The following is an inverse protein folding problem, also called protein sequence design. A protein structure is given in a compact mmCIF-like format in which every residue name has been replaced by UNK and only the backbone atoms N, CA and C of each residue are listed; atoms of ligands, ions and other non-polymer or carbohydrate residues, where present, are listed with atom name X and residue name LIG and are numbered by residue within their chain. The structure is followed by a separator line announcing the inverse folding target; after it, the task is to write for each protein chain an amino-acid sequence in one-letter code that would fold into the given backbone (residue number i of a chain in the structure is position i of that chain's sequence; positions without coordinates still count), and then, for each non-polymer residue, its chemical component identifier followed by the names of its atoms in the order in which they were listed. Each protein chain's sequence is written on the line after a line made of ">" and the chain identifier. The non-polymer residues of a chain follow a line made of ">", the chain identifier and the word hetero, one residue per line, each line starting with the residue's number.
data_IF_812929068063
#
_entry.id   IF_812929068063
#
_cell.length_a   1.000
_cell.length_b   1.000
_cell.length_c   1.000
_cell.angle_alpha   90.00
_cell.angle_beta   90.00
_cell.angle_gamma   90.00
#
_symmetry.space_group_name_H-M   'P 1'
#
loop_
_entity.id
_entity.type
_entity.pdbx_description
1 polymer ?
#
# COMPACT_ATOMS: atom_id res chain seq x y z
N UNK A 1 -12.40 -13.41 23.99
CA UNK A 1 -11.02 -12.85 23.65
C UNK A 1 -11.23 -13.07 22.15
N UNK A 2 -11.46 -11.51 21.79
CA UNK A 2 -11.54 -10.93 20.24
C UNK A 2 -10.44 -10.81 19.69
N UNK A 3 -10.18 -11.72 18.86
CA UNK A 3 -9.00 -11.68 17.95
C UNK A 3 -8.85 -10.76 17.27
N UNK A 4 -8.07 -9.73 17.12
CA UNK A 4 -7.86 -8.66 16.32
C UNK A 4 -7.12 -8.69 15.16
N UNK A 5 -7.95 -9.18 13.81
CA UNK A 5 -7.16 -9.50 12.80
C UNK A 5 -6.63 -7.98 12.79
N UNK A 6 -5.37 -8.06 12.35
CA UNK A 6 -4.67 -7.24 12.06
C UNK A 6 -4.82 -6.96 10.67
N UNK A 7 -5.04 -5.95 9.78
CA UNK A 7 -4.77 -5.95 8.56
C UNK A 7 -3.42 -6.53 8.20
N UNK A 8 -3.23 -7.21 6.66
CA UNK A 8 -1.65 -7.55 6.08
C UNK A 8 -0.72 -7.06 6.29
N UNK A 9 -1.16 -5.08 6.52
CA UNK A 9 0.03 -4.20 6.57
C UNK A 9 0.24 -3.81 8.33
N UNK A 10 -0.06 -4.67 9.10
CA UNK A 10 -0.20 -4.04 10.03
C UNK A 10 0.73 -5.17 11.27
N UNK A 11 1.34 -6.18 10.91
CA UNK A 11 1.83 -7.69 11.22
C UNK A 11 3.37 -7.27 11.02
N UNK A 12 4.57 -7.90 12.12
CA UNK A 12 5.57 -7.60 11.74
C UNK A 12 6.58 -7.60 10.85
N UNK A 13 5.69 -9.11 9.86
CA UNK A 13 5.96 -9.38 8.58
C UNK A 13 5.65 -8.36 7.66
N UNK A 14 5.39 -7.51 7.66
CA UNK A 14 4.27 -6.80 6.87
C UNK A 14 5.17 -6.13 6.06
N UNK A 15 6.36 -6.03 6.44
CA UNK A 15 7.25 -4.93 5.39
C UNK A 15 7.80 -6.11 4.51
N UNK A 16 8.31 -6.93 5.05
CA UNK A 16 9.02 -8.58 4.61
C UNK A 16 8.10 -8.54 3.14
N UNK A 17 6.25 -9.13 3.06
CA UNK A 17 5.15 -9.16 2.80
C UNK A 17 5.52 -8.14 1.74
N UNK A 18 5.14 -6.77 1.78
CA UNK A 18 5.63 -5.79 1.15
C UNK A 18 6.63 -5.93 -0.35
N UNK A 19 7.53 -6.40 0.51
CA UNK A 19 8.81 -6.32 -0.69
C UNK A 19 8.96 -7.54 -1.46
N UNK A 20 8.56 -8.51 -1.05
CA UNK A 20 8.19 -10.14 -1.50
C UNK A 20 7.17 -9.53 -3.15
N UNK A 21 5.89 -9.03 -2.52
CA UNK A 21 4.96 -8.30 -3.34
C UNK A 21 5.54 -7.72 -4.39
N UNK A 22 6.36 -6.79 -3.96
CA UNK A 22 7.25 -5.66 -5.12
C UNK A 22 8.06 -6.31 -5.93
N UNK A 23 8.93 -7.54 -5.79
CA UNK A 23 9.65 -8.37 -6.17
C UNK A 23 9.09 -9.01 -7.32
N UNK A 24 8.21 -10.06 -7.23
CA UNK A 24 7.10 -10.44 -7.61
C UNK A 24 6.45 -9.89 -8.83
N UNK A 25 5.95 -8.38 -8.42
CA UNK A 25 5.80 -7.42 -9.46
C UNK A 25 6.88 -7.06 -10.16
N UNK A 26 7.61 -6.86 -10.04
CA UNK A 26 9.02 -6.49 -10.96
C UNK A 26 9.30 -7.47 -12.03
N UNK A 27 9.52 -8.84 -11.75
CA UNK A 27 9.48 -9.75 -12.09
C UNK A 27 8.78 -10.17 -13.33
N UNK A 28 7.27 -9.67 -13.05
CA UNK A 28 6.01 -10.50 -13.92
C UNK A 28 6.27 -9.35 -14.73
N UNK A 29 6.10 -8.06 -14.60
CA UNK A 29 6.50 -6.62 -15.73
C UNK A 29 7.94 -6.70 -16.68
N UNK A 30 8.98 -8.02 -16.38
CA UNK A 30 10.34 -7.86 -17.04
C UNK A 30 11.22 -6.88 -16.62
N UNK A 31 10.66 -5.74 -15.71
CA UNK A 31 11.75 -5.35 -15.21
C UNK A 31 12.62 -5.40 -14.21
N UNK A 32 14.34 -4.74 -14.21
CA UNK A 32 15.31 -5.37 -14.16
C UNK A 32 15.88 -4.57 -12.41
N UNK A 33 14.81 -3.97 -12.01
CA UNK A 33 14.84 -3.36 -10.75
C UNK A 33 13.54 -2.91 -10.27
N UNK A 34 13.74 -3.18 -8.78
CA UNK A 34 12.74 -2.79 -7.93
C UNK A 34 12.60 -1.32 -7.09
N UNK A 35 11.30 -0.05 -8.32
CA UNK A 35 11.56 1.02 -8.22
C UNK A 35 10.24 1.17 -7.09
N UNK A 36 10.48 2.83 -6.41
CA UNK A 36 9.55 3.22 -5.36
C UNK A 36 8.23 2.55 -5.99
N UNK A 37 7.80 2.79 -7.64
CA UNK A 37 6.28 2.33 -7.96
C UNK A 37 5.94 0.76 -7.69
N UNK A 38 6.85 -0.12 -7.48
CA UNK A 38 6.34 -1.42 -7.10
C UNK A 38 5.99 -1.59 -5.97
N UNK A 39 6.78 -0.45 -4.68
CA UNK A 39 6.59 -0.85 -3.43
C UNK A 39 4.91 -0.29 -3.60
N UNK A 40 5.05 1.26 -4.12
CA UNK A 40 3.47 1.34 -4.00
C UNK A 40 2.45 0.45 -4.39
N UNK A 41 2.43 -0.23 -5.79
CA UNK A 41 1.54 -1.44 -6.43
C UNK A 41 1.48 -2.81 -5.10
N UNK A 42 2.88 -2.94 -4.81
CA UNK A 42 1.87 -3.90 -3.89
C UNK A 42 1.77 -3.33 -2.93
N UNK A 43 1.74 -2.78 -2.25
CA UNK A 43 0.80 -1.86 -1.17
C UNK A 43 -0.49 -1.75 -1.56
N UNK A 44 -0.97 -1.48 -2.62
CA UNK A 44 -2.15 -1.67 -2.97
C UNK A 44 -2.73 -3.02 -3.39
N UNK A 45 -1.79 -4.30 -3.65
CA UNK A 45 -2.65 -5.13 -3.96
C UNK A 45 -2.88 -5.83 -2.57
N UNK A 46 -2.09 -5.47 -1.27
CA UNK A 46 -2.61 -5.89 0.05
C UNK A 46 -3.70 -5.34 0.21
N UNK A 47 -3.79 -3.97 0.06
CA UNK A 47 -4.60 -2.95 0.87
C UNK A 47 -5.98 -2.70 0.01
N UNK A 48 -7.08 -3.35 0.19
CA UNK A 48 -8.64 -3.33 -0.36
C UNK A 48 -8.77 -2.05 -0.36
N UNK A 49 -9.56 -1.04 -1.01
CA UNK A 49 -10.48 0.33 -0.53
C UNK A 49 -9.68 1.74 -0.67
N UNK A 50 -8.10 1.56 -0.79
CA UNK A 50 -7.26 2.55 -0.92
C UNK A 50 -7.43 2.98 -2.42
N UNK A 51 -8.25 4.00 -2.70
CA UNK A 51 -8.28 4.69 -3.98
C UNK A 51 -8.32 3.75 -5.37
N UNK A 52 -9.10 2.75 -5.70
CA UNK A 52 -8.60 1.41 -6.18
C UNK A 52 -8.83 1.14 -7.50
N UNK A 53 -7.99 1.86 -8.63
CA UNK A 53 -7.71 1.68 -9.98
C UNK A 53 -6.63 3.32 -10.21
N UNK A 54 -7.01 4.37 -9.67
CA UNK A 54 -6.15 5.78 -10.33
C UNK A 54 -4.86 5.77 -9.68
N UNK A 55 -4.40 5.17 -8.65
CA UNK A 55 -3.12 5.07 -7.92
C UNK A 55 -2.70 3.79 -8.76
N UNK A 56 -3.23 2.59 -9.02
CA UNK A 56 -2.30 1.58 -10.03
C UNK A 56 -2.49 1.96 -11.42
N UNK A 57 -2.86 3.03 -11.86
CA UNK A 57 -2.99 3.38 -13.10
C UNK A 57 -2.18 4.12 -13.04
N UNK A 58 -1.85 5.02 -12.25
CA UNK A 58 -1.35 6.19 -12.15
C UNK A 58 0.42 5.49 -11.85
N UNK A 59 0.78 4.91 -10.98
CA UNK A 59 2.05 3.92 -11.00
C UNK A 59 2.16 3.13 -12.54
N UNK A 60 1.00 2.64 -12.30
CA UNK A 60 1.50 1.62 -14.35
C UNK A 60 1.86 2.35 -15.27
N UNK A 61 1.19 3.88 -15.49
CA UNK A 61 1.73 4.52 -16.26
C UNK A 61 3.49 4.96 -16.09
N UNK A 62 3.38 5.82 -14.72
CA UNK A 62 5.08 5.77 -14.48
C UNK A 62 5.80 5.02 -14.58
N UNK A 63 5.66 3.68 -14.28
CA UNK A 63 6.57 2.36 -14.85
C UNK A 63 6.96 2.27 -16.43
N UNK A 64 5.85 2.56 -17.15
CA UNK A 64 6.11 1.99 -18.58
C UNK A 64 6.65 3.31 -18.96
N UNK A 65 6.74 4.08 -18.69
CA UNK A 65 7.59 5.59 -19.00
C UNK A 65 8.70 5.76 -17.92
N UNK A 66 9.12 4.80 -17.42
CA UNK A 66 10.57 4.63 -16.72
C UNK A 66 11.76 3.73 -17.57
N UNK A 67 13.09 4.75 -17.78
CA UNK A 67 13.86 4.16 -17.97
C UNK A 67 14.80 3.44 -17.33
N UNK A 68 14.55 2.37 -17.88
CA UNK A 68 15.19 1.25 -16.51
C UNK A 68 16.70 1.12 -16.79
N UNK A 69 17.70 1.25 -16.05
CA UNK A 69 19.18 0.86 -15.84
C UNK A 69 19.50 -0.34 -16.38
N UNK A 70 20.49 -0.70 -17.54
CA UNK A 70 20.54 -1.75 -18.24
C UNK A 70 21.70 -2.41 -16.73
N UNK A 71 20.92 -3.57 -15.35
CA UNK A 71 21.71 -4.55 -14.74
C UNK A 71 21.05 -5.59 -15.68
N UNK A 72 22.30 -6.24 -15.43
CA UNK A 72 22.02 -8.10 -15.64
C UNK A 72 21.11 -7.96 -14.10
N UNK A 73 19.83 -8.68 -14.19
CA UNK A 73 19.63 -9.40 -12.64
C UNK A 73 20.24 -10.90 -12.94
N UNK A 74 21.03 -11.35 -11.93
CA UNK A 74 21.61 -12.97 -12.31
C UNK A 74 20.58 -13.95 -11.84
N UNK A 75 21.33 -14.92 -12.66
CA UNK A 75 19.93 -15.80 -12.62
C UNK A 75 19.67 -16.14 -11.57
N UNK A 76 18.37 -16.45 -10.81
CA UNK A 76 17.89 -17.14 -9.49
C UNK A 76 17.71 -15.94 -8.53
N UNK A 77 18.33 -14.78 -9.03
CA UNK A 77 18.29 -13.80 -7.99
C UNK A 77 16.69 -12.80 -8.45
N UNK A 78 16.46 -12.42 -6.83
CA UNK A 78 15.51 -11.22 -6.86
C UNK A 78 15.92 -10.28 -7.54
N UNK A 79 15.12 -8.92 -8.80
CA UNK A 79 15.57 -7.78 -9.08
C UNK A 79 16.10 -7.47 -8.00
N UNK A 80 17.23 -6.35 -7.60
CA UNK A 80 17.89 -5.45 -6.87
C UNK A 80 16.83 -4.39 -6.73
N UNK A 81 16.99 -3.58 -5.11
CA UNK A 81 15.80 -2.12 -5.30
C UNK A 81 17.06 -1.44 -6.08
N UNK A 82 16.49 -0.64 -6.59
CA UNK A 82 16.57 1.01 -7.13
C UNK A 82 17.34 1.27 -5.77
N UNK A 83 18.09 2.64 -5.73
CA UNK A 83 18.74 3.01 -5.01
C UNK A 83 17.32 4.09 -3.87
N UNK A 84 16.73 4.42 -4.50
CA UNK A 84 15.39 5.11 -3.38
C UNK A 84 14.70 4.23 -3.10
N UNK A 85 14.39 2.65 -3.84
CA UNK A 85 13.53 2.17 -2.73
C UNK A 85 13.93 1.43 -1.84
N UNK A 86 15.52 0.93 -2.04
CA UNK A 86 16.46 0.71 -0.73
C UNK A 86 16.54 1.85 0.51
N UNK A 87 16.41 3.33 -0.36
CA UNK A 87 16.26 4.16 0.95
C UNK A 87 14.74 4.32 1.87
N UNK A 88 13.73 4.32 1.32
CA UNK A 88 12.07 4.58 1.29
C UNK A 88 12.38 2.70 2.35
N UNK A 89 12.76 1.53 1.83
CA UNK A 89 12.67 0.66 2.71
C UNK A 89 13.43 0.79 3.76
N UNK A 90 14.58 1.42 4.24
CA UNK A 90 15.70 1.89 5.27
C UNK A 90 14.66 2.37 5.96
N UNK A 91 14.29 2.93 5.58
CA UNK A 91 13.09 4.43 6.45
C UNK A 91 12.04 3.28 6.84
N UNK A 92 11.41 2.83 6.23
CA UNK A 92 9.96 2.20 6.84
C UNK A 92 10.85 1.13 7.75
N UNK A 93 11.60 0.12 7.90
CA UNK A 93 11.91 -0.40 8.98
C UNK A 93 12.78 0.06 9.92
N UNK A 94 13.42 1.75 10.03
CA UNK A 94 13.73 2.23 10.88
C UNK A 94 12.48 3.09 11.71
N UNK A 95 11.27 3.23 11.14
CA UNK A 95 10.51 4.04 11.49
C UNK A 95 9.40 4.23 12.88
N UNK A 96 8.82 4.74 13.35
CA UNK A 96 7.95 4.45 14.83
C UNK A 96 6.65 3.74 13.89
N UNK A 97 6.06 3.38 14.89
CA UNK A 97 4.28 2.50 14.93
C UNK A 97 3.21 2.68 14.03
N UNK A 98 3.02 2.19 13.45
CA UNK A 98 1.42 3.09 12.50
C UNK A 98 1.45 1.70 11.39
N UNK A 99 1.02 2.10 10.60
CA UNK A 99 0.20 0.82 9.07
C UNK A 99 1.23 1.27 8.42
N UNK A 100 1.77 0.09 7.34
CA UNK A 100 2.56 1.01 5.91
C UNK A 100 2.26 1.57 5.37
N UNK A 101 1.07 1.17 4.76
CA UNK A 101 -0.25 1.97 3.73
C UNK A 101 -0.20 3.59 4.17
N UNK A 102 0.15 3.94 5.86
CA UNK A 102 0.37 5.35 6.28
C UNK A 102 1.51 5.93 5.79
N UNK A 103 2.77 5.08 5.63
CA UNK A 103 4.10 5.26 6.01
C UNK A 103 4.71 5.79 4.61
N UNK A 104 4.44 4.50 3.26
CA UNK A 104 5.16 4.36 2.46
C UNK A 104 5.03 5.83 1.42
N UNK A 105 3.89 6.22 1.37
CA UNK A 105 3.47 7.10 -0.08
C UNK A 105 4.46 8.51 0.75
N UNK A 106 4.61 9.21 2.14
CA UNK A 106 5.41 10.10 2.68
C UNK A 106 7.10 9.73 2.00
N UNK A 107 7.14 8.37 2.64
CA UNK A 107 8.83 7.99 2.96
C UNK A 107 8.81 7.97 0.90
N UNK A 108 8.42 7.57 -0.14
CA UNK A 108 8.35 7.69 -1.22
C UNK A 108 8.77 9.13 -1.85
N UNK A 109 7.86 10.10 -1.28
CA UNK A 109 7.71 11.55 -1.34
C UNK A 109 8.79 12.24 -0.77
N UNK A 110 10.12 11.74 0.06
CA UNK A 110 11.15 11.99 0.78
C UNK A 110 12.22 11.97 0.31
N UNK A 111 12.14 10.60 -0.05
CA UNK A 111 13.63 9.96 -0.38
C UNK A 111 13.56 9.75 -1.71
N UNK A 112 12.58 9.75 -3.10
CA UNK A 112 13.05 9.91 -4.18
C UNK A 112 12.26 11.62 -4.73
N UNK A 113 13.47 11.71 -5.83
CA UNK A 113 13.21 13.11 -6.38
C UNK A 113 11.98 13.05 -7.26
N UNK A 114 12.41 12.16 -8.18
CA UNK A 114 12.34 12.11 -10.00
C UNK A 114 11.56 10.91 -10.36
N UNK A 115 11.63 9.60 -9.50
CA UNK A 115 11.74 8.16 -10.19
C UNK A 115 9.43 8.04 -9.74
N UNK A 116 9.56 6.59 -10.03
CA UNK A 116 7.77 6.46 -10.78
C UNK A 116 6.86 6.64 -9.57
N UNK A 117 7.38 6.18 -8.46
CA UNK A 117 6.46 6.08 -6.87
C UNK A 117 6.00 8.00 -6.91
N UNK A 118 7.10 8.89 -6.76
CA UNK A 118 6.86 10.11 -6.82
C UNK A 118 6.06 10.79 -8.11
N UNK A 119 6.23 10.27 -9.22
CA UNK A 119 5.83 10.91 -9.91
C UNK A 119 3.76 10.87 -10.39
N UNK A 120 3.77 9.02 -9.72
CA UNK A 120 2.81 9.09 -9.55
C UNK A 120 1.95 9.11 -8.89
N UNK A 121 2.38 9.67 -7.28
CA UNK A 121 1.60 10.29 -6.35
C UNK A 121 1.25 12.00 -7.19
N UNK A 122 2.40 12.77 -7.35
CA UNK A 122 2.09 13.73 -7.87
C UNK A 122 0.97 14.07 -9.05
N UNK A 123 0.75 12.84 -10.05
CA UNK A 123 -0.43 12.53 -10.91
C UNK A 123 -1.56 12.56 -9.86
N UNK A 124 -1.43 12.05 -8.72
CA UNK A 124 -2.81 12.28 -8.18
C UNK A 124 -2.91 13.24 -7.24
N UNK A 125 -2.52 14.17 -7.43
CA UNK A 125 -2.14 15.58 -6.80
C UNK A 125 -1.69 15.37 -5.26
N UNK A 126 -1.54 14.05 -5.25
CA UNK A 126 -0.89 13.17 -3.28
C UNK A 126 0.85 13.96 -3.23
N UNK A 127 0.47 15.39 -2.71
CA UNK A 127 1.62 16.07 -2.27
C UNK A 127 1.70 15.42 -0.59
N UNK A 128 2.90 15.80 0.18
CA UNK A 128 3.33 15.06 1.54
C UNK A 128 2.01 15.05 2.38
N UNK A 129 1.90 16.76 2.22
CA UNK A 129 0.29 16.96 3.33
C UNK A 129 -0.61 16.18 3.19
N UNK A 130 -1.46 16.37 2.09
CA UNK A 130 -2.35 15.86 1.21
C UNK A 130 -2.41 14.17 1.15
N UNK A 131 -1.19 13.79 1.00
CA UNK A 131 -1.20 12.08 0.99
C UNK A 131 -1.16 11.44 2.70
N UNK A 132 -0.73 12.42 3.63
CA UNK A 132 -0.71 11.98 5.13
C UNK A 132 -2.03 12.01 5.58
N UNK A 133 -2.69 13.37 5.01
CA UNK A 133 -4.29 13.40 5.33
C UNK A 133 -5.61 12.74 5.23
N UNK A 134 -5.23 11.81 3.98
CA UNK A 134 -5.85 10.94 3.27
C UNK A 134 -5.64 9.44 3.95
N UNK A 135 -4.67 9.30 4.27
CA UNK A 135 -4.15 8.08 4.42
C UNK A 135 -4.35 7.61 5.74
N UNK A 136 -3.99 8.94 6.64
CA UNK A 136 -4.40 8.91 7.99
C UNK A 136 -5.66 8.44 8.23
N UNK A 137 -6.81 9.15 7.40
CA UNK A 137 -7.95 9.31 7.63
C UNK A 137 -8.96 7.87 6.95
N UNK A 138 -8.08 7.31 5.97
CA UNK A 138 -8.53 6.00 5.72
C UNK A 138 -7.80 4.95 6.56
N UNK A 139 -6.95 5.06 7.34
CA UNK A 139 -6.56 4.22 8.56
C UNK A 139 -7.49 4.27 9.72
N UNK A 140 -7.68 5.67 10.26
CA UNK A 140 -8.58 5.76 11.27
C UNK A 140 -9.83 5.32 11.27
N UNK A 141 -10.40 5.53 9.74
CA UNK A 141 -11.64 5.11 9.16
C UNK A 141 -11.94 3.48 9.47
N UNK A 142 -10.36 2.49 9.56
CA UNK A 142 -10.79 1.07 9.53
C UNK A 142 -10.47 0.95 11.05
N UNK A 143 -9.84 1.71 11.69
CA UNK A 143 -10.04 1.52 13.27
C UNK A 143 -11.40 1.88 13.80
N UNK A 144 -12.40 3.15 13.43
CA UNK A 144 -13.54 3.55 13.69
C UNK A 144 -14.85 2.65 13.46
N UNK A 145 -14.85 1.31 13.15
CA UNK A 145 -15.80 0.50 12.81
C UNK A 145 -16.28 -0.44 13.87
N UNK A 146 -16.93 0.28 14.98
CA UNK A 146 -17.81 -0.19 16.13
C UNK A 146 -18.76 -1.41 15.44
N UNK A 147 -18.51 -2.55 15.58
CA UNK A 147 -19.25 -3.53 15.14
C UNK A 147 -20.89 -3.24 16.12
N UNK A 148 -21.69 -2.69 15.36
CA UNK A 148 -22.75 -2.05 15.24
C UNK A 148 -24.05 -3.68 15.32
N UNK A 149 -23.95 -4.09 16.46
CA UNK A 149 -25.35 -4.79 17.06
C UNK A 149 -26.18 -5.49 15.65
N UNK A 150 -25.90 -6.92 15.37
CA UNK A 150 -27.06 -7.49 14.91
C UNK A 150 -28.78 -7.36 16.26
N UNK A 151 -29.79 -6.55 15.41
CA UNK A 151 -30.82 -6.13 16.26
C UNK A 151 -31.48 -7.69 15.78
N UNK A 152 -31.37 -8.57 16.86
CA UNK A 152 -32.61 -9.66 16.82
C UNK A 152 -33.81 -9.31 17.62
N UNK A 153 -34.88 -8.78 16.44
CA UNK A 153 -36.47 -8.94 16.96
C UNK A 153 -36.70 -10.40 17.00
N UNK A 154 -37.15 -11.41 18.08
CA UNK A 154 -37.80 -12.59 18.02
C UNK A 154 -38.84 -11.60 18.92
N UNK A 155 -40.27 -12.56 18.76
CA UNK A 155 -41.21 -12.00 19.43
C UNK A 155 -42.40 -10.92 19.43
N UNK A 156 -43.77 -11.37 19.16
CA UNK A 156 -44.50 -12.00 19.19
C UNK A 156 -46.24 -11.88 18.65
N UNK A 157 -46.43 -13.23 18.40
CA UNK A 157 -47.74 -13.09 17.74
C UNK A 157 -48.88 -12.44 18.83
N UNK A 158 -49.83 -12.13 18.92
CA UNK A 158 -51.07 -12.26 17.90
C UNK A 158 -52.09 -11.38 17.50
N UNK A 159 -53.27 -11.86 16.34
CA UNK A 159 -54.71 -11.18 16.10
C UNK A 159 -55.09 -10.95 17.37
N UNK A 160 -56.88 -10.69 16.55
CA UNK A 160 -57.21 -9.82 15.29
C UNK A 160 -57.77 -8.58 15.18
N UNK A 161 -58.39 -7.88 14.25
CA UNK A 161 -59.60 -6.92 14.14
C UNK A 161 -60.45 -7.72 12.95
N UNK A 162 -61.24 -7.90 13.64
CA UNK A 162 -63.08 -8.69 12.90
C UNK A 162 -63.67 -9.65 13.78
#
# INVERSE_FOLDING_TARGET
>A
MTEHTLAPTDGPDALDDLLDAARAGTVERGHNEVATGHLLLALHGQVPGVAPGALAEAVGRSLAAHTWSRFPVPAGEFPPLSRYAGEVHQRLADGGPGPLAARLPPAVLECEPSGPGRLALHALGLTTRRAHRELVSAAAGRVSAPAGRRAGARRGRSRPAW
#
